data_IF_641970274154
#
_entry.id   IF_641970274154
#
_cell.length_a   1.000
_cell.length_b   1.000
_cell.length_c   1.000
_cell.angle_alpha   90.00
_cell.angle_beta   90.00
_cell.angle_gamma   90.00
#
_symmetry.space_group_name_H-M   'P 1'
#
loop_
_entity.id
_entity.type
_entity.pdbx_description
1 polymer ?
#
# COMPACT_ATOMS: atom_id res chain seq x y z
N UNK A 1 -19.16 0.46 12.50
CA UNK A 1 -19.87 0.68 14.23
C UNK A 1 -21.19 0.05 13.81
N UNK A 2 -22.05 0.59 13.20
CA UNK A 2 -23.35 0.20 13.32
C UNK A 2 -23.79 -1.07 13.46
N UNK A 3 -23.17 -1.88 11.85
CA UNK A 3 -22.65 -3.52 11.72
C UNK A 3 -22.46 -3.66 13.04
N UNK A 4 -21.59 -4.00 13.39
CA UNK A 4 -20.60 -4.49 15.12
C UNK A 4 -21.67 -4.92 15.82
N UNK A 5 -22.48 -3.60 16.19
CA UNK A 5 -23.58 -3.42 16.88
C UNK A 5 -24.59 -4.30 16.94
N UNK A 6 -25.01 -4.26 15.55
CA UNK A 6 -26.29 -4.92 14.92
C UNK A 6 -25.62 -6.51 15.29
N UNK A 7 -24.62 -6.97 14.95
CA UNK A 7 -24.08 -8.55 15.59
C UNK A 7 -23.79 -8.74 16.73
N UNK A 8 -23.67 -7.45 17.83
CA UNK A 8 -23.29 -7.96 19.08
C UNK A 8 -24.93 -8.23 20.01
N UNK A 9 -25.53 -6.98 19.29
CA UNK A 9 -27.30 -7.60 19.71
C UNK A 9 -27.80 -8.87 19.25
N UNK A 10 -27.54 -9.31 18.17
CA UNK A 10 -27.88 -10.67 17.89
C UNK A 10 -27.31 -11.78 18.68
N UNK A 11 -25.92 -11.52 18.52
CA UNK A 11 -25.26 -12.71 19.77
C UNK A 11 -25.19 -12.77 20.75
N UNK A 12 -26.09 -11.56 21.47
CA UNK A 12 -26.51 -11.82 23.27
C UNK A 12 -27.25 -12.36 22.77
N UNK A 13 -28.17 -11.75 22.16
CA UNK A 13 -30.09 -12.47 22.28
C UNK A 13 -30.20 -14.05 21.90
N UNK A 14 -29.62 -14.73 21.07
CA UNK A 14 -29.48 -15.85 20.15
C UNK A 14 -28.20 -16.78 21.62
N UNK A 15 -27.63 -16.48 22.50
CA UNK A 15 -26.65 -16.77 22.65
C UNK A 15 -25.30 -17.70 22.10
N UNK A 16 -24.74 -16.89 20.89
CA UNK A 16 -23.48 -17.32 19.93
C UNK A 16 -22.86 -16.94 20.67
N UNK A 17 -21.69 -18.00 21.05
CA UNK A 17 -20.44 -17.30 21.35
C UNK A 17 -19.52 -16.52 20.43
N UNK A 18 -18.37 -16.17 20.61
CA UNK A 18 -17.63 -15.45 19.77
C UNK A 18 -17.45 -13.92 20.40
N UNK A 19 -16.60 -13.01 19.14
CA UNK A 19 -16.15 -11.64 19.62
C UNK A 19 -16.34 -10.77 18.59
N UNK A 20 -16.79 -9.66 18.80
CA UNK A 20 -16.53 -8.65 17.40
C UNK A 20 -15.58 -7.72 18.10
N UNK A 21 -14.60 -7.28 17.35
CA UNK A 21 -13.84 -5.88 17.49
C UNK A 21 -13.62 -5.13 16.26
N UNK A 22 -14.04 -4.05 16.36
CA UNK A 22 -13.80 -2.68 15.39
C UNK A 22 -12.15 -2.10 16.18
N UNK A 23 -11.56 -2.22 14.85
CA UNK A 23 -10.35 -2.07 14.88
C UNK A 23 -10.07 -0.80 13.81
N UNK A 24 -9.80 0.32 14.78
CA UNK A 24 -9.45 1.95 14.15
C UNK A 24 -8.28 1.66 13.37
N UNK A 25 -7.87 2.16 12.69
CA UNK A 25 -6.90 2.00 11.46
C UNK A 25 -6.53 3.32 10.87
N UNK A 26 -6.01 4.30 11.77
CA UNK A 26 -5.61 5.65 11.82
C UNK A 26 -4.50 5.76 10.28
N UNK A 27 -4.09 7.02 9.70
CA UNK A 27 -3.29 7.29 8.66
C UNK A 27 -3.47 6.14 6.93
N UNK A 28 -4.49 6.05 7.04
CA UNK A 28 -4.41 5.02 4.99
C UNK A 28 -4.06 6.00 4.57
N UNK A 29 -4.30 7.30 4.56
CA UNK A 29 -3.67 8.21 3.06
C UNK A 29 -2.75 8.52 3.66
N UNK A 30 -2.15 8.11 4.86
CA UNK A 30 -0.67 9.50 5.07
C UNK A 30 0.05 8.40 5.64
N UNK A 31 1.59 8.96 5.65
CA UNK A 31 2.52 7.72 5.91
C UNK A 31 2.81 8.42 8.09
N UNK A 32 3.16 6.94 8.42
CA UNK A 32 3.37 6.05 8.01
C UNK A 32 2.08 5.36 8.40
N UNK A 33 1.17 4.48 7.46
CA UNK A 33 0.54 3.61 7.51
C UNK A 33 0.57 2.45 8.37
N UNK A 34 -0.87 2.83 9.29
CA UNK A 34 -1.60 2.12 10.63
C UNK A 34 -1.62 0.52 10.33
N UNK A 35 -2.00 -0.12 9.45
CA UNK A 35 -2.65 -1.22 9.31
C UNK A 35 -1.67 -1.92 9.14
N UNK A 36 -0.30 -1.52 8.66
CA UNK A 36 1.10 -2.59 8.26
C UNK A 36 1.63 -2.18 9.59
N UNK A 37 2.10 -1.49 10.81
CA UNK A 37 1.83 -1.37 12.26
C UNK A 37 1.83 -2.12 12.81
N UNK A 38 -0.20 -2.21 12.78
CA UNK A 38 -0.73 -3.13 13.70
C UNK A 38 -0.54 -4.16 13.24
N UNK A 39 0.01 -4.81 12.38
CA UNK A 39 -0.39 -6.44 11.47
C UNK A 39 1.36 -6.80 12.02
N UNK A 40 2.14 -5.69 11.96
CA UNK A 40 3.48 -6.09 12.77
C UNK A 40 3.31 -6.66 14.15
N UNK A 41 2.85 -5.49 14.89
CA UNK A 41 2.46 -5.57 16.13
C UNK A 41 2.06 -6.88 16.81
N UNK A 42 1.26 -7.47 15.35
CA UNK A 42 0.32 -8.87 15.80
C UNK A 42 -1.38 -8.42 16.15
N UNK A 43 -1.75 -7.01 16.12
CA UNK A 43 -2.96 -6.63 16.60
C UNK A 43 -4.00 -7.41 16.03
N UNK A 44 -3.89 -7.84 14.94
CA UNK A 44 -5.24 -8.00 14.43
C UNK A 44 -4.92 -10.29 14.63
N UNK A 45 -4.21 -10.96 15.40
CA UNK A 45 -3.92 -12.16 15.71
C UNK A 45 -5.60 -12.48 16.50
N UNK A 46 -5.65 -13.97 16.03
CA UNK A 46 -6.91 -14.41 16.68
C UNK A 46 -8.04 -13.81 15.84
N UNK A 47 -8.20 -12.90 14.90
CA UNK A 47 -9.10 -12.25 14.43
C UNK A 47 -9.64 -13.72 13.31
N UNK A 48 -10.80 -14.43 12.84
CA UNK A 48 -11.22 -15.28 11.88
C UNK A 48 -11.75 -14.70 10.28
N UNK A 49 -11.85 -13.65 10.47
CA UNK A 49 -12.34 -12.54 8.91
C UNK A 49 -12.22 -11.30 9.49
N UNK A 50 -11.93 -10.61 8.44
CA UNK A 50 -11.66 -8.74 8.31
C UNK A 50 -13.05 -8.33 7.38
N UNK A 51 -13.96 -7.86 7.58
CA UNK A 51 -14.88 -7.18 7.10
C UNK A 51 -14.44 -5.26 7.42
N UNK A 52 -14.51 -4.84 6.52
CA UNK A 52 -14.36 -2.71 6.00
C UNK A 52 -15.31 -2.91 4.87
N UNK A 53 -15.35 -1.53 4.90
CA UNK A 53 -16.08 -0.83 3.61
C UNK A 53 -15.03 0.22 2.61
N UNK A 54 -15.57 0.86 1.65
CA UNK A 54 -14.99 1.71 0.81
C UNK A 54 -15.60 2.45 0.15
N UNK A 55 -15.90 3.53 0.22
CA UNK A 55 -16.80 4.78 -0.76
C UNK A 55 -16.02 4.26 -2.13
N UNK A 56 -17.12 4.57 -3.18
CA UNK A 56 -17.10 4.26 -4.29
C UNK A 56 -18.07 5.01 -5.34
N UNK A 57 -17.53 5.42 -6.80
CA UNK A 57 -18.24 5.77 -7.58
C UNK A 57 -19.39 4.42 -8.34
N UNK A 58 -19.16 3.18 -7.54
CA UNK A 58 -19.55 2.02 -8.86
C UNK A 58 -20.14 0.58 -7.13
N UNK A 59 -21.13 -0.24 -7.27
CA UNK A 59 -21.49 -1.34 -6.92
C UNK A 59 -20.14 -2.42 -7.20
N UNK A 60 -19.32 -3.22 -6.71
CA UNK A 60 -18.90 -3.88 -7.80
C UNK A 60 -18.20 -5.11 -6.28
N UNK A 61 -17.85 -6.54 -7.02
CA UNK A 61 -17.26 -7.71 -6.23
C UNK A 61 -15.92 -7.42 -6.82
N UNK A 62 -14.75 -7.58 -6.65
CA UNK A 62 -13.63 -7.73 -6.78
C UNK A 62 -12.98 -9.17 -7.19
N UNK A 63 -12.36 -9.30 -8.55
CA UNK A 63 -11.41 -10.63 -8.53
C UNK A 63 -11.11 -11.69 -7.52
N UNK A 64 -11.38 -12.67 -6.95
CA UNK A 64 -10.64 -13.78 -6.50
C UNK A 64 -9.41 -13.56 -6.87
N UNK A 65 -8.43 -14.42 -5.89
CA UNK A 65 -6.90 -14.92 -6.24
C UNK A 65 -5.87 -13.77 -5.05
N UNK A 66 -4.50 -13.97 -5.79
CA UNK A 66 -3.80 -13.12 -5.20
C UNK A 66 -3.54 -11.95 -6.34
N UNK A 67 -2.87 -11.38 -6.99
CA UNK A 67 -2.28 -9.97 -7.54
C UNK A 67 -3.48 -9.53 -7.98
N UNK A 68 -4.49 -8.97 -7.51
CA UNK A 68 -5.94 -8.88 -7.47
C UNK A 68 -6.77 -7.81 -6.25
N UNK A 69 -5.91 -6.85 -5.27
CA UNK A 69 -6.20 -6.50 -4.41
C UNK A 69 -6.05 -5.04 -4.11
N UNK A 70 -4.26 -5.11 -4.78
CA UNK A 70 -4.15 -3.34 -4.98
C UNK A 70 -2.68 -3.62 -5.45
N UNK A 71 -1.87 -2.75 -6.39
CA UNK A 71 -0.83 -2.63 -6.41
C UNK A 71 -0.05 -2.84 -5.06
N UNK A 72 1.28 -3.34 -5.17
CA UNK A 72 2.48 -3.19 -4.31
C UNK A 72 2.64 -1.63 -4.40
N UNK A 73 3.33 -1.10 -3.71
CA UNK A 73 4.12 0.17 -3.70
C UNK A 73 5.03 0.41 -1.68
N UNK A 74 6.27 0.82 -2.79
CA UNK A 74 7.11 1.20 -1.61
C UNK A 74 7.17 2.70 -1.80
N UNK A 75 7.53 3.32 -0.35
CA UNK A 75 7.53 4.51 -0.37
C UNK A 75 9.26 4.89 0.15
N UNK A 76 9.59 5.62 -0.18
CA UNK A 76 11.05 6.17 -0.33
C UNK A 76 11.44 7.43 -0.63
N UNK A 77 12.09 8.15 0.24
CA UNK A 77 12.81 9.42 0.30
C UNK A 77 14.11 9.10 0.17
N UNK A 78 14.67 9.87 -0.72
CA UNK A 78 16.42 9.83 -1.20
C UNK A 78 16.72 11.46 -0.45
N UNK A 79 17.63 11.26 0.28
CA UNK A 79 18.19 12.21 1.33
C UNK A 79 19.70 12.82 0.67
N UNK A 80 19.66 14.00 0.04
CA UNK A 80 21.04 14.12 -0.78
C UNK A 80 21.58 15.19 0.61
N UNK A 81 22.91 15.12 0.69
CA UNK A 81 23.66 15.88 1.51
C UNK A 81 24.63 16.10 0.98
N UNK A 82 25.11 17.43 1.24
CA UNK A 82 26.40 18.27 0.46
C UNK A 82 27.21 19.08 1.42
N UNK A 83 27.39 20.12 0.63
CA UNK A 83 28.50 21.25 1.51
C UNK A 83 27.81 22.55 0.86
N UNK A 84 27.23 24.13 1.79
CA UNK A 84 27.26 25.44 1.17
C UNK A 84 27.86 25.84 0.77
N UNK A 85 27.98 26.86 -0.14
CA UNK A 85 28.86 27.48 -0.45
C UNK A 85 28.23 29.11 -1.19
N UNK A 86 28.57 30.05 -0.96
CA UNK A 86 28.13 31.01 -2.25
C UNK A 86 28.21 31.02 -3.80
N UNK A 87 27.03 31.34 -4.25
CA UNK A 87 26.86 31.05 -5.51
C UNK A 87 28.32 31.70 -6.25
N UNK A 88 29.06 32.79 -6.55
CA UNK A 88 29.94 33.21 -6.49
C UNK A 88 31.73 32.38 -6.46
N UNK A 89 31.26 31.63 -5.81
CA UNK A 89 32.46 30.58 -5.34
C UNK A 89 32.08 29.30 -5.00
N UNK A 90 31.19 28.83 -5.86
CA UNK A 90 30.52 27.62 -5.82
C UNK A 90 31.36 26.17 -6.16
N UNK A 91 32.22 26.18 -6.20
CA UNK A 91 33.41 25.18 -6.41
C UNK A 91 33.94 24.87 -5.40
N UNK A 92 33.51 25.77 -4.15
CA UNK A 92 34.09 25.41 -2.59
C UNK A 92 32.79 24.30 -2.40
N UNK A 93 31.51 24.52 -2.89
CA UNK A 93 30.61 23.57 -2.25
C UNK A 93 30.33 22.17 -2.76
N UNK A 94 29.19 21.43 -2.41
CA UNK A 94 28.93 19.98 -3.22
C UNK A 94 27.35 20.22 -3.29
N UNK A 95 26.70 20.70 -4.25
CA UNK A 95 25.22 20.65 -4.62
C UNK A 95 23.92 19.75 -4.49
N UNK A 96 23.40 19.37 -3.23
CA UNK A 96 22.63 18.32 -3.01
C UNK A 96 21.94 18.68 -4.06
N UNK A 97 20.75 19.88 -4.47
CA UNK A 97 20.19 19.61 -5.36
C UNK A 97 20.23 19.45 -6.86
N UNK A 98 21.71 19.11 -7.45
CA UNK A 98 22.10 19.37 -8.53
C UNK A 98 22.70 17.42 -8.71
N UNK A 99 22.46 16.73 -7.40
CA UNK A 99 22.63 15.30 -7.12
C UNK A 99 21.12 14.75 -7.22
N UNK A 100 20.38 15.45 -6.71
CA UNK A 100 18.57 15.04 -7.06
C UNK A 100 18.12 15.29 -7.98
N UNK A 101 18.86 16.46 -8.63
CA UNK A 101 18.04 16.53 -10.42
C UNK A 101 18.72 15.63 -11.28
N UNK A 102 19.92 15.05 -11.20
CA UNK A 102 20.39 13.64 -11.77
C UNK A 102 19.88 12.25 -11.56
N UNK A 103 19.36 12.33 -10.43
CA UNK A 103 18.94 11.06 -10.13
C UNK A 103 17.38 11.03 -10.73
N UNK A 104 16.72 12.48 -10.35
CA UNK A 104 15.53 12.45 -10.77
C UNK A 104 15.47 11.83 -12.64
N UNK A 105 16.47 12.73 -13.18
CA UNK A 105 16.39 12.40 -14.73
C UNK A 105 16.64 10.83 -15.09
N UNK A 106 17.75 10.20 -13.72
CA UNK A 106 18.24 8.94 -14.32
C UNK A 106 17.02 8.26 -13.92
N UNK A 107 16.14 8.37 -12.94
CA UNK A 107 14.83 7.66 -13.16
C UNK A 107 14.11 7.42 -13.90
N UNK A 108 13.77 8.89 -14.95
CA UNK A 108 13.14 8.74 -16.04
C UNK A 108 13.54 7.85 -17.04
N UNK A 109 14.86 8.08 -17.10
CA UNK A 109 15.60 7.08 -18.35
C UNK A 109 15.57 5.38 -17.65
N UNK A 110 15.61 5.59 -16.63
CA UNK A 110 14.96 3.83 -15.96
C UNK A 110 14.05 3.28 -16.67
N UNK A 111 12.43 4.15 -16.67
CA UNK A 111 11.36 4.14 -17.31
C UNK A 111 11.75 2.78 -18.03
N UNK A 112 12.37 3.13 -19.28
CA UNK A 112 12.41 2.59 -20.84
C UNK A 112 12.64 1.17 -20.41
N UNK A 113 13.31 0.55 -18.99
CA UNK A 113 13.86 -0.95 -18.56
C UNK A 113 13.02 -1.84 -17.87
N UNK A 114 12.27 -0.84 -17.39
CA UNK A 114 10.95 -1.63 -16.71
C UNK A 114 9.78 -1.95 -17.33
N UNK A 115 9.51 -3.22 -16.89
CA UNK A 115 8.62 -3.92 -17.37
C UNK A 115 7.16 -2.63 -17.67
N UNK A 116 6.06 -3.08 -18.69
CA UNK A 116 4.71 -2.82 -18.47
C UNK A 116 4.01 -2.66 -17.42
N UNK A 117 3.22 -2.06 -16.65
CA UNK A 117 2.86 -1.29 -15.33
C UNK A 117 3.70 -0.84 -14.61
N UNK A 118 4.66 -0.80 -14.61
CA UNK A 118 5.42 0.59 -13.10
C UNK A 118 5.04 1.82 -13.42
N UNK A 119 4.62 2.01 -11.87
CA UNK A 119 4.04 3.52 -12.12
C UNK A 119 4.72 4.06 -11.01
N UNK A 120 6.27 4.46 -11.29
CA UNK A 120 6.87 5.35 -10.19
C UNK A 120 6.22 7.12 -10.59
N UNK A 121 6.38 7.49 -9.07
CA UNK A 121 5.79 8.96 -9.05
C UNK A 121 6.46 9.56 -8.12
N UNK A 122 7.20 10.90 -8.09
CA UNK A 122 7.77 11.46 -7.08
C UNK A 122 7.92 13.03 -7.29
N UNK A 123 8.03 13.67 -6.33
CA UNK A 123 8.34 15.16 -5.69
C UNK A 123 9.86 15.25 -5.42
N UNK A 124 10.23 16.55 -5.29
CA UNK A 124 11.08 17.09 -4.36
C UNK A 124 10.75 18.12 -3.71
N UNK A 125 10.14 17.62 -2.41
CA UNK A 125 9.57 18.74 -1.51
C UNK A 125 10.95 19.58 -0.50
N UNK A 126 11.83 19.73 -1.15
CA UNK A 126 13.15 20.08 -0.30
C UNK A 126 14.25 20.41 -1.27
N UNK A 127 14.58 21.57 -1.68
CA UNK A 127 15.55 22.08 -2.89
C UNK A 127 16.19 22.71 -2.68
N UNK A 128 16.41 23.11 -1.99
CA UNK A 128 17.34 24.38 -1.33
C UNK A 128 16.26 25.75 -0.89
N UNK A 129 17.33 26.33 -0.61
CA UNK A 129 16.22 27.66 0.50
C UNK A 129 16.86 28.89 -0.24
N UNK A 130 18.00 29.07 -0.86
CA UNK A 130 18.36 30.63 -1.43
C UNK A 130 18.78 30.35 -2.31
N UNK A 131 18.36 31.35 -3.72
CA UNK A 131 19.59 31.01 -5.17
C UNK A 131 20.50 31.06 -4.88
N UNK A 132 21.01 31.88 -3.83
CA UNK A 132 22.29 32.76 -4.39
C UNK A 132 23.45 31.69 -3.44
N UNK A 133 22.74 30.52 -2.59
CA UNK A 133 23.51 29.39 -2.04
C UNK A 133 23.71 28.08 -2.52
N UNK A 134 24.55 27.39 -2.62
CA UNK A 134 24.19 26.36 -3.18
C UNK A 134 23.70 25.07 -1.79
N UNK A 135 22.77 24.34 -2.50
CA UNK A 135 22.12 23.83 -1.69
C UNK A 135 23.06 22.80 -1.12
N UNK A 136 22.72 22.90 0.12
CA UNK A 136 23.42 21.28 1.11
C UNK A 136 22.84 20.10 1.49
N UNK A 137 21.19 20.41 1.38
CA UNK A 137 20.17 19.35 1.68
C UNK A 137 19.32 19.71 0.46
N UNK A 138 18.78 18.49 0.00
CA UNK A 138 17.46 17.88 -0.53
C UNK A 138 17.41 17.05 -0.42
N UNK A 139 15.79 16.99 -0.82
CA UNK A 139 15.25 15.84 -0.20
C UNK A 139 14.18 15.27 -1.66
N UNK A 140 14.36 13.90 -2.15
CA UNK A 140 12.77 13.60 -3.06
C UNK A 140 12.51 11.95 -2.48
N UNK A 141 11.02 12.30 -2.54
CA UNK A 141 10.35 11.54 -2.26
C UNK A 141 9.48 11.01 -3.60
N UNK A 142 9.27 9.60 -3.49
CA UNK A 142 8.85 8.71 -4.01
C UNK A 142 7.77 7.66 -3.79
N UNK A 143 6.80 7.69 -4.62
CA UNK A 143 5.96 6.14 -4.50
C UNK A 143 6.22 5.39 -5.36
N UNK A 144 7.35 4.03 -5.70
CA UNK A 144 7.37 3.00 -6.81
C UNK A 144 6.56 1.74 -6.44
N UNK A 145 5.87 2.14 -7.64
CA UNK A 145 4.49 0.66 -7.69
C UNK A 145 4.66 -0.47 -9.15
N UNK A 146 4.12 -1.37 -8.33
CA UNK A 146 4.39 -2.38 -9.61
C UNK A 146 3.14 -3.56 -9.02
N UNK A 147 2.52 -3.83 -10.12
CA UNK A 147 1.77 -5.40 -9.49
C UNK A 147 2.75 -6.92 -8.59
N UNK A 148 3.99 -6.92 -8.84
CA UNK A 148 4.66 -8.40 -8.18
C UNK A 148 5.71 -7.49 -7.16
N UNK A 149 5.47 -7.80 -5.70
CA UNK A 149 6.16 -7.28 -4.89
C UNK A 149 7.63 -7.33 -5.02
N UNK A 150 8.48 -8.82 -5.59
CA UNK A 150 9.62 -9.49 -6.45
C UNK A 150 10.37 -8.44 -7.46
N UNK A 151 9.35 -8.09 -8.45
CA UNK A 151 10.14 -7.05 -9.36
C UNK A 151 10.19 -5.95 -8.91
N UNK A 152 8.77 -5.14 -7.76
CA UNK A 152 9.03 -3.90 -6.90
C UNK A 152 10.76 -3.93 -6.74
N UNK A 153 10.96 -4.92 -5.57
CA UNK A 153 12.37 -4.81 -4.89
C UNK A 153 13.42 -4.91 -5.86
N UNK A 154 13.13 -5.16 -7.43
CA UNK A 154 14.22 -4.96 -8.36
C UNK A 154 14.40 -3.49 -8.92
N UNK A 155 12.69 -3.00 -8.68
CA UNK A 155 12.62 -1.28 -9.70
C UNK A 155 13.62 -0.52 -8.30
N UNK A 156 12.98 -0.84 -7.21
CA UNK A 156 13.85 -0.13 -5.96
C UNK A 156 15.02 -0.74 -5.90
N UNK A 157 15.98 -1.45 -6.52
CA UNK A 157 17.72 -1.43 -6.04
C UNK A 157 17.67 -0.34 -7.32
N UNK A 158 17.31 -0.56 -8.69
CA UNK A 158 17.81 0.02 -9.56
C UNK A 158 17.54 1.34 -9.40
N UNK A 159 16.30 1.89 -8.85
CA UNK A 159 16.70 3.51 -7.91
C UNK A 159 17.28 3.64 -6.80
N UNK A 160 17.62 3.00 -6.18
CA UNK A 160 18.95 2.54 -4.94
C UNK A 160 20.18 3.29 -5.91
N UNK A 161 20.37 2.15 -6.92
CA UNK A 161 21.90 2.60 -7.33
C UNK A 161 21.81 3.79 -7.85
N UNK A 162 20.98 4.47 -8.70
CA UNK A 162 21.08 5.39 -9.66
C UNK A 162 20.93 6.54 -8.79
N UNK A 163 20.54 6.60 -7.28
CA UNK A 163 20.72 7.94 -6.46
C UNK A 163 22.10 8.05 -6.01
N UNK A 164 22.75 6.70 -5.77
CA UNK A 164 24.32 6.13 -5.06
C UNK A 164 25.34 6.90 -6.53
N UNK A 165 25.32 6.66 -7.63
CA UNK A 165 25.25 7.26 -8.95
C UNK A 165 25.52 8.91 -8.89
N UNK A 166 24.00 9.08 -8.81
CA UNK A 166 23.73 10.54 -8.52
C UNK A 166 24.57 11.52 -7.08
N UNK A 167 24.69 10.87 -6.29
CA UNK A 167 25.48 11.24 -5.32
C UNK A 167 27.23 11.08 -5.64
N UNK A 168 28.12 10.31 -6.00
CA UNK A 168 29.06 10.19 -6.72
C UNK A 168 29.30 11.34 -7.31
N UNK A 169 28.44 11.35 -8.71
CA UNK A 169 29.09 11.99 -9.60
C UNK A 169 28.85 13.57 -9.38
N UNK A 170 28.31 14.24 -7.89
CA UNK A 170 28.22 15.32 -7.30
C UNK A 170 29.25 15.26 -6.30
N UNK A 171 29.87 14.37 -5.78
CA UNK A 171 31.10 14.28 -4.82
C UNK A 171 29.90 14.71 -3.62
N UNK A 172 28.18 14.20 -3.37
CA UNK A 172 27.50 14.79 -2.42
C UNK A 172 27.36 13.58 -1.54
N UNK A 173 26.54 12.76 -0.57
CA UNK A 173 26.08 11.73 -0.27
C UNK A 173 24.46 11.69 -0.12
N UNK A 174 24.07 10.74 0.16
CA UNK A 174 22.57 10.37 -0.18
C UNK A 174 22.24 8.97 1.30
N UNK A 175 21.11 9.33 1.68
CA UNK A 175 20.67 8.71 2.65
C UNK A 175 19.04 7.98 2.02
N UNK A 176 19.21 6.48 1.81
CA UNK A 176 17.66 6.23 1.39
C UNK A 176 16.90 5.76 2.53
N UNK A 177 15.78 6.57 2.75
CA UNK A 177 14.70 6.25 3.91
C UNK A 177 13.64 5.46 3.22
N UNK A 178 13.01 4.61 3.93
CA UNK A 178 11.94 3.56 3.77
C UNK A 178 10.77 3.72 4.67
N UNK A 179 9.86 4.42 4.61
CA UNK A 179 8.46 4.63 5.63
C UNK A 179 7.72 3.91 5.23
N UNK A 180 7.40 3.62 4.55
CA UNK A 180 6.13 2.80 4.16
C UNK A 180 6.34 1.89 2.98
N UNK A 181 5.20 0.26 3.53
CA UNK A 181 5.17 -0.69 2.46
C UNK A 181 3.97 -1.09 2.17
N UNK A 182 3.28 -1.77 1.16
CA UNK A 182 2.10 -2.10 0.57
C UNK A 182 2.38 -3.01 0.29
N UNK A 183 1.66 -4.19 0.27
CA UNK A 183 1.38 -5.27 -0.46
C UNK A 183 0.19 -5.57 -0.81
N UNK A 184 -0.03 -6.37 -1.94
CA UNK A 184 -1.02 -7.18 -2.42
C UNK A 184 -1.25 -8.44 -1.81
N UNK A 185 -2.72 -8.28 -1.61
CA UNK A 185 -2.98 -9.61 -0.59
C UNK A 185 -3.89 -10.68 -0.96
N UNK A 186 -4.99 -11.20 -0.54
CA UNK A 186 -5.23 -12.56 -0.97
C UNK A 186 -7.00 -11.59 -0.96
N UNK A 187 -7.74 -12.11 -2.26
CA UNK A 187 -9.19 -12.15 -2.00
C UNK A 187 -9.54 -13.83 -2.55
N UNK A 188 -11.08 -13.71 -1.16
CA UNK A 188 -11.53 -14.89 -1.21
C UNK A 188 -12.98 -15.01 -1.68
N UNK A 189 -13.08 -15.39 -2.58
CA UNK A 189 -14.34 -15.64 -3.61
C UNK A 189 -15.74 -15.80 -2.89
N UNK A 190 -15.58 -16.84 -1.75
CA UNK A 190 -16.70 -17.03 -0.87
C UNK A 190 -16.96 -16.06 -0.29
N UNK A 191 -16.73 -15.10 -0.04
CA UNK A 191 -16.99 -13.85 0.23
C UNK A 191 -17.26 -12.66 -0.28
N UNK A 192 -16.32 -12.43 -1.42
CA UNK A 192 -16.69 -11.44 -2.59
C UNK A 192 -18.27 -12.17 -3.28
N UNK A 193 -18.55 -13.23 -3.25
CA UNK A 193 -20.44 -13.99 -3.78
C UNK A 193 -21.15 -13.78 -2.86
N UNK A 194 -20.39 -14.23 -1.61
CA UNK A 194 -21.57 -13.79 -0.92
C UNK A 194 -21.84 -12.07 -0.68
N UNK A 195 -21.17 -11.02 -0.13
CA UNK A 195 -21.24 -9.68 -0.44
C UNK A 195 -22.21 -9.19 -1.47
N UNK A 196 -21.70 -9.72 -2.45
CA UNK A 196 -22.15 -9.15 -3.70
C UNK A 196 -23.44 -10.02 -4.37
N UNK A 197 -24.20 -11.11 -3.73
CA UNK A 197 -25.43 -11.23 -3.58
C UNK A 197 -26.20 -10.88 -2.47
N UNK A 198 -25.92 -10.37 -1.37
CA UNK A 198 -26.72 -9.30 -0.84
C UNK A 198 -27.06 -8.03 -1.70
N UNK A 199 -25.41 -7.44 -1.53
CA UNK A 199 -25.97 -6.09 -2.90
C UNK A 199 -27.04 -5.92 -3.36
N UNK A 200 -26.95 -6.85 -4.29
CA UNK A 200 -28.38 -7.35 -5.04
C UNK A 200 -29.63 -7.10 -4.46
N UNK A 201 -29.51 -8.01 -3.32
CA UNK A 201 -30.75 -9.06 -2.37
C UNK A 201 -31.28 -6.97 -1.80
N UNK A 202 -30.78 -6.44 -1.71
CA UNK A 202 -30.92 -5.16 -0.37
C UNK A 202 -30.83 -3.97 -2.17
N UNK A 203 -30.71 -4.25 -3.18
CA UNK A 203 -30.90 -3.49 -4.29
C UNK A 203 -30.23 -2.06 -4.29
N UNK A 204 -28.57 -2.32 -4.31
CA UNK A 204 -26.88 -2.08 -4.39
C UNK A 204 -27.33 -0.95 -5.71
N UNK A 205 -27.16 0.50 -5.23
CA UNK A 205 -27.07 1.42 -6.57
C UNK A 205 -25.80 0.89 -7.49
N UNK A 206 -25.69 1.28 -8.94
CA UNK A 206 -24.42 1.20 -9.43
C UNK A 206 -23.73 -0.43 -9.75
N UNK A 207 -24.42 -1.26 -9.64
CA UNK A 207 -24.32 -2.70 -9.60
C UNK A 207 -23.32 -2.45 -11.13
N UNK A 208 -21.94 -3.80 -10.99
CA UNK A 208 -21.56 -3.89 -11.76
C UNK A 208 -21.32 -5.46 -11.47
N UNK A 209 -22.04 -5.98 -12.77
CA UNK A 209 -21.60 -7.65 -12.61
C UNK A 209 -20.12 -8.37 -13.30
N UNK A 210 -19.61 -7.60 -13.73
CA UNK A 210 -18.19 -7.70 -14.01
C UNK A 210 -17.66 -7.56 -12.74
N UNK A 211 -16.38 -8.31 -12.28
CA UNK A 211 -15.64 -8.60 -11.53
C UNK A 211 -14.31 -7.82 -11.86
N UNK A 212 -14.49 -7.09 -11.17
CA UNK A 212 -13.47 -5.50 -10.78
C UNK A 212 -11.99 -6.68 -10.37
N UNK A 213 -10.82 -6.19 -11.40
CA UNK A 213 -9.97 -5.86 -10.83
C UNK A 213 -9.32 -4.34 -9.90
N UNK A 214 -9.06 -4.49 -8.68
CA UNK A 214 -8.47 -3.24 -7.75
C UNK A 214 -7.78 -2.31 -8.79
N UNK A 215 -8.18 -1.30 -9.07
CA UNK A 215 -6.91 -0.34 -9.53
C UNK A 215 -7.10 0.83 -8.63
N UNK A 216 -5.97 0.83 -7.77
CA UNK A 216 -6.15 1.76 -6.56
C UNK A 216 -5.13 1.28 -5.01
N UNK A 217 -5.31 2.43 -4.66
CA UNK A 217 -4.37 2.00 -3.63
C UNK A 217 -5.22 1.35 -2.28
N UNK A 218 -4.95 0.78 -1.25
CA UNK A 218 -5.22 0.37 -0.15
C UNK A 218 -4.23 -0.96 0.71
N UNK A 219 -4.11 -0.33 1.83
CA UNK A 219 -3.55 -1.03 2.91
C UNK A 219 -3.76 -2.53 3.94
N UNK A 220 -4.79 -2.84 3.31
CA UNK A 220 -5.28 -4.01 3.64
C UNK A 220 -4.07 -5.39 3.41
N UNK A 221 -3.51 -5.61 2.52
CA UNK A 221 -3.42 -6.92 1.77
C UNK A 221 -2.09 -7.55 2.65
N UNK A 222 -1.61 -6.63 3.59
CA UNK A 222 -0.41 -7.25 4.49
C UNK A 222 -1.29 -8.52 5.20
N UNK A 223 -2.38 -7.77 5.54
CA UNK A 223 -3.69 -8.14 6.87
C UNK A 223 -4.21 -9.35 6.05
N UNK A 224 -4.88 -9.32 4.78
CA UNK A 224 -5.05 -10.35 4.52
C UNK A 224 -4.63 -11.88 3.75
N UNK A 225 -3.21 -11.13 3.56
CA UNK A 225 -2.64 -12.53 3.29
C UNK A 225 -2.47 -13.89 4.60
N UNK A 226 -2.51 -13.13 5.72
CA UNK A 226 -2.37 -13.86 7.07
C UNK A 226 -4.14 -14.18 7.30
N UNK A 227 -5.04 -13.36 7.02
CA UNK A 227 -6.24 -13.58 7.39
C UNK A 227 -7.19 -13.35 6.48
N UNK A 228 -8.32 -14.31 6.53
CA UNK A 228 -9.46 -13.85 5.16
C UNK A 228 -9.88 -12.80 5.49
N UNK A 229 -10.44 -11.59 4.40
CA UNK A 229 -11.73 -10.93 4.66
C UNK A 229 -11.85 -10.50 3.43
N UNK A 230 -13.35 -9.04 3.21
CA UNK A 230 -13.63 -8.89 2.35
C UNK A 230 -14.21 -7.49 2.16
N UNK A 231 -13.67 -6.72 1.35
CA UNK A 231 -13.93 -4.87 1.20
C UNK A 231 -15.56 -4.81 0.67
N UNK A 232 -16.35 -4.12 1.81
CA UNK A 232 -17.58 -3.97 0.82
C UNK A 232 -17.52 -2.52 0.03
N UNK A 233 -17.68 -2.41 -0.95
CA UNK A 233 -17.73 -1.70 -2.20
C UNK A 233 -18.88 -1.30 -2.65
N UNK A 234 -19.76 0.02 -2.38
CA UNK A 234 -20.83 -0.02 -2.66
C UNK A 234 -21.06 1.93 -3.11
N UNK A 235 -21.58 2.16 -4.29
CA UNK A 235 -21.81 3.77 -5.01
C UNK A 235 -21.99 4.61 -3.73
N UNK A 236 -21.25 5.20 -3.38
CA UNK A 236 -21.47 6.38 -2.38
C UNK A 236 -21.39 7.43 -2.44
N UNK A 237 -20.66 7.66 -4.22
CA UNK A 237 -20.65 8.74 -4.75
C UNK A 237 -20.75 8.94 -6.17
N UNK A 238 -20.63 10.39 -6.92
CA UNK A 238 -20.72 9.99 -8.22
C UNK A 238 -19.73 10.55 -8.54
N UNK A 239 -18.51 11.14 -7.94
CA UNK A 239 -17.57 11.79 -8.58
C UNK A 239 -16.33 10.76 -7.78
N UNK A 240 -14.84 10.77 -8.64
CA UNK A 240 -13.67 10.03 -8.30
C UNK A 240 -13.70 10.19 -7.22
N UNK A 241 -12.57 9.16 -6.44
CA UNK A 241 -11.83 9.54 -5.07
C UNK A 241 -10.82 10.51 -5.31
N UNK A 242 -10.95 11.14 -4.08
CA UNK A 242 -9.96 12.51 -3.63
C UNK A 242 -10.69 13.93 -4.78
N UNK A 243 -11.80 14.17 -4.66
CA UNK A 243 -12.36 15.23 -5.15
C UNK A 243 -12.78 15.99 -4.26
N UNK A 244 -13.00 17.02 -4.44
CA UNK A 244 -14.19 18.25 -3.49
C UNK A 244 -15.68 17.41 -3.98
N UNK A 245 -15.76 16.53 -5.08
CA UNK A 245 -17.23 16.38 -5.19
C UNK A 245 -17.60 15.14 -4.01
N UNK A 246 -16.84 13.70 -4.28
CA UNK A 246 -16.77 12.93 -3.33
C UNK A 246 -16.74 13.26 -1.74
N UNK A 247 -16.08 14.21 -1.18
CA UNK A 247 -15.89 15.31 -0.09
C UNK A 247 -17.46 15.26 0.35
N UNK A 248 -18.07 16.42 -0.78
CA UNK A 248 -19.68 16.94 -0.73
C UNK A 248 -20.45 15.72 -0.49
N UNK A 249 -20.72 14.69 -1.25
CA UNK A 249 -21.47 13.38 -1.44
C UNK A 249 -21.37 12.54 -0.15
N UNK A 250 -20.12 12.63 0.68
CA UNK A 250 -20.14 12.08 2.08
C UNK A 250 -21.13 12.61 2.95
N UNK A 251 -21.73 14.14 3.06
CA UNK A 251 -22.44 14.82 3.82
C UNK A 251 -23.56 14.74 2.93
N UNK A 252 -23.91 14.42 1.86
CA UNK A 252 -25.32 14.11 1.39
C UNK A 252 -26.04 12.80 1.10
N UNK A 253 -27.24 12.89 0.98
CA UNK A 253 -28.26 11.79 0.77
C UNK A 253 -27.45 10.55 0.07
N UNK A 254 -27.00 10.39 -0.61
CA UNK A 254 -26.13 9.36 -1.23
C UNK A 254 -24.90 8.61 -0.79
N UNK A 255 -24.32 9.83 -0.11
CA UNK A 255 -23.22 8.94 1.53
C UNK A 255 -24.03 8.34 1.97
N UNK A 256 -24.84 9.34 2.65
CA UNK A 256 -25.79 8.67 4.23
C UNK A 256 -26.50 7.41 3.29
N UNK A 257 -27.14 6.97 2.56
CA UNK A 257 -27.69 5.73 2.21
C UNK A 257 -26.72 4.76 1.69
N UNK A 258 -25.55 5.30 1.25
CA UNK A 258 -24.79 4.50 1.22
C UNK A 258 -24.00 3.77 2.24
N UNK A 259 -23.61 4.21 3.33
CA UNK A 259 -23.32 4.05 4.83
C UNK A 259 -24.41 3.16 5.43
N UNK A 260 -25.74 3.37 5.14
CA UNK A 260 -26.57 2.72 5.64
C UNK A 260 -26.51 0.98 5.05
N UNK A 261 -26.09 1.11 3.84
CA UNK A 261 -26.33 0.36 3.42
C UNK A 261 -25.11 -1.02 3.30
N UNK A 262 -23.53 0.02 3.52
CA UNK A 262 -22.62 -0.65 3.79
C UNK A 262 -22.61 -1.44 4.74
N UNK A 263 -23.10 -0.44 6.31
CA UNK A 263 -23.35 -1.58 7.49
C UNK A 263 -24.39 -2.55 7.32
N UNK A 264 -25.52 -2.80 6.61
CA UNK A 264 -25.94 -3.69 6.76
C UNK A 264 -25.69 -5.10 5.92
N UNK A 265 -24.64 -4.60 4.77
CA UNK A 265 -23.82 -5.70 4.23
C UNK A 265 -22.80 -6.21 4.70
N UNK A 266 -22.27 -5.47 5.63
CA UNK A 266 -21.34 -5.76 6.60
C UNK A 266 -21.76 -6.89 7.23
N UNK A 267 -22.45 -6.45 8.13
CA UNK A 267 -23.20 -7.14 9.30
C UNK A 267 -24.09 -9.01 8.56
N UNK A 268 -24.44 -8.56 7.14
CA UNK A 268 -25.29 -9.86 6.21
C UNK A 268 -24.04 -10.99 6.41
N UNK A 269 -23.13 -10.09 6.06
CA UNK A 269 -21.45 -10.84 5.99
C UNK A 269 -20.91 -11.54 6.88
N UNK A 270 -21.27 -10.97 7.84
CA UNK A 270 -20.74 -11.46 9.00
C UNK A 270 -22.14 -12.26 10.09
N UNK A 271 -22.77 -12.29 9.88
CA UNK A 271 -23.99 -13.00 10.32
C UNK A 271 -24.16 -14.33 9.90
N UNK A 272 -23.70 -14.68 8.32
CA UNK A 272 -23.75 -15.61 7.95
C UNK A 272 -22.18 -16.42 8.01
N UNK A 273 -21.32 -15.62 8.15
CA UNK A 273 -19.63 -16.00 8.83
C UNK A 273 -20.12 -16.74 9.92
N UNK A 274 -20.96 -15.98 10.85
CA UNK A 274 -21.09 -16.79 12.39
C UNK A 274 -21.75 -17.94 12.51
N UNK A 275 -23.00 -17.60 11.47
CA UNK A 275 -23.99 -18.60 12.02
C UNK A 275 -23.62 -20.17 10.50
N UNK A 276 -22.97 -19.96 9.79
CA UNK A 276 -23.16 -20.97 8.54
C UNK A 276 -21.37 -21.67 9.21
N UNK A 277 -21.54 -22.31 9.87
CA UNK A 277 -20.78 -23.23 9.98
C UNK A 277 -19.48 -23.80 8.46
N UNK A 278 -20.62 -24.46 7.20
CA UNK A 278 -19.92 -24.68 5.75
C UNK A 278 -19.24 -23.25 5.04
N UNK A 279 -19.84 -21.92 5.36
CA UNK A 279 -19.28 -20.88 5.00
C UNK A 279 -18.07 -20.73 5.91
N UNK A 280 -17.77 -21.02 7.04
CA UNK A 280 -16.32 -20.59 7.94
C UNK A 280 -15.35 -22.05 7.01
N UNK A 281 -15.70 -22.89 6.96
CA UNK A 281 -14.90 -24.04 6.63
C UNK A 281 -14.17 -23.43 4.99
N UNK A 282 -15.55 -23.31 3.94
CA UNK A 282 -14.88 -22.88 2.36
C UNK A 282 -13.87 -21.55 2.27
N UNK A 283 -14.32 -20.57 3.39
CA UNK A 283 -13.66 -19.51 3.59
C UNK A 283 -12.31 -20.11 3.69
N UNK A 284 -12.34 -20.55 4.57
CA UNK A 284 -10.90 -21.36 5.72
C UNK A 284 -10.02 -22.00 4.72
N UNK A 285 -10.73 -22.74 3.77
CA UNK A 285 -10.42 -23.30 3.26
C UNK A 285 -9.38 -22.76 1.47
N UNK A 286 -10.47 -21.72 0.61
CA UNK A 286 -9.80 -20.83 -0.20
C UNK A 286 -8.69 -19.86 0.40
N UNK A 287 -8.95 -19.54 1.21
CA UNK A 287 -7.95 -18.55 2.18
C UNK A 287 -6.25 -19.20 2.09
N UNK A 288 -6.59 -20.36 2.63
CA UNK A 288 -5.66 -21.50 2.93
C UNK A 288 -4.77 -21.75 1.07
N UNK A 289 -5.59 -21.85 0.68
CA UNK A 289 -4.84 -22.30 -0.55
C UNK A 289 -4.74 -21.64 -1.34
N UNK A 290 -5.03 -20.37 -1.62
CA UNK A 290 -4.60 -19.72 -1.98
C UNK A 290 -3.08 -18.38 -1.26
N UNK A 291 -3.11 -18.23 -0.15
CA UNK A 291 -1.64 -18.41 0.58
C UNK A 291 -0.89 -19.19 0.54
N UNK A 292 -1.04 -20.65 0.15
CA UNK A 292 -0.78 -21.43 -0.14
C UNK A 292 0.43 -20.97 -1.72
N UNK A 293 -0.40 -21.11 -2.41
CA UNK A 293 0.02 -20.42 -3.83
C UNK A 293 0.87 -19.43 -4.21
N UNK A 294 0.67 -18.51 -3.15
CA UNK A 294 0.82 -16.88 -3.41
C UNK A 294 2.68 -17.37 -2.92
N UNK A 295 2.48 -18.19 -1.56
CA UNK A 295 3.86 -18.18 -1.11
C UNK A 295 5.04 -18.82 -2.11
N UNK A 296 4.29 -20.20 -3.01
CA UNK A 296 4.77 -21.08 -3.38
C UNK A 296 5.17 -20.33 -5.40
N UNK A 297 4.33 -18.85 -5.29
CA UNK A 297 4.63 -18.20 -6.66
C UNK A 297 5.82 -17.22 -6.43
N UNK A 298 5.49 -16.12 -4.68
CA UNK A 298 6.73 -15.55 -4.52
C UNK A 298 8.18 -16.32 -4.61
N UNK A 299 8.35 -17.61 -3.58
CA UNK A 299 9.58 -18.08 -3.47
C UNK A 299 10.23 -18.17 -5.22
N UNK A 300 9.05 -19.25 -6.27
CA UNK A 300 10.09 -19.19 -7.46
C UNK A 300 9.85 -17.89 -8.14
N UNK A 301 9.80 -16.77 -8.06
CA UNK A 301 10.13 -15.56 -8.47
C UNK A 301 11.50 -15.05 -7.56
N UNK A 302 11.49 -15.09 -6.90
CA UNK A 302 12.49 -14.94 -5.91
C UNK A 302 13.77 -15.61 -6.32
N UNK A 303 13.58 -16.98 -6.56
CA UNK A 303 14.47 -17.62 -7.35
C UNK A 303 14.75 -17.40 -8.76
N UNK A 304 14.07 -17.19 -9.85
CA UNK A 304 14.71 -16.48 -10.50
C UNK A 304 15.06 -14.98 -10.70
N UNK A 305 14.70 -13.90 -9.67
CA UNK A 305 14.73 -12.86 -10.15
C UNK A 305 16.48 -12.48 -9.54
N UNK A 306 16.92 -13.60 -8.64
CA UNK A 306 17.95 -13.31 -7.49
C UNK A 306 18.96 -12.81 -7.91
N UNK A 307 19.85 -12.90 -9.05
CA UNK A 307 20.28 -12.19 -9.68
C UNK A 307 20.17 -10.39 -9.49
N UNK A 308 19.23 -10.16 -9.70
CA UNK A 308 18.66 -9.09 -10.30
C UNK A 308 18.37 -8.01 -8.90
N UNK A 309 17.60 -9.13 -8.21
CA UNK A 309 17.45 -8.08 -6.65
C UNK A 309 18.59 -8.48 -5.86
N UNK A 310 19.70 -9.63 -6.05
CA UNK A 310 21.07 -9.61 -5.55
C UNK A 310 20.38 -10.29 -4.51
N UNK A 311 21.86 -11.54 -3.93
CA UNK A 311 21.67 -12.45 -3.06
C UNK A 311 21.13 -11.99 -1.66
N UNK A 312 21.33 -10.52 -0.86
CA UNK A 312 21.09 -10.36 -0.39
C UNK A 312 20.47 -8.97 0.29
N UNK A 313 19.18 -8.60 -0.74
CA UNK A 313 18.65 -7.47 -1.08
C UNK A 313 17.82 -7.23 0.49
N UNK A 314 18.06 -5.92 1.30
CA UNK A 314 17.55 -5.44 2.28
C UNK A 314 15.89 -5.65 3.01
N UNK A 315 14.78 -6.57 2.37
CA UNK A 315 13.73 -6.74 2.30
C UNK A 315 13.50 -7.95 3.17
N UNK A 316 14.76 -9.33 2.85
CA UNK A 316 14.89 -10.20 3.86
C UNK A 316 14.81 -10.40 5.18
N UNK A 317 15.95 -9.25 5.65
CA UNK A 317 15.92 -9.07 7.29
C UNK A 317 16.71 -7.99 8.36
N UNK A 318 16.95 -6.64 7.29
CA UNK A 318 17.72 -6.11 8.56
C UNK A 318 17.73 -4.35 7.96
N UNK A 319 16.87 -4.00 7.24
CA UNK A 319 17.39 -2.62 7.14
C UNK A 319 16.74 -1.57 7.94
N UNK A 320 16.96 -2.10 9.58
CA UNK A 320 17.46 -1.13 10.73
C UNK A 320 18.91 -0.94 10.82
N UNK A 321 18.51 0.74 10.85
CA UNK A 321 19.81 1.39 11.14
C UNK A 321 20.54 2.60 9.85
N UNK A 322 20.49 3.42 9.65
CA UNK A 322 21.02 4.43 9.03
C UNK A 322 22.18 3.66 8.12
N UNK A 323 21.69 3.30 6.41
CA UNK A 323 22.93 3.40 6.00
C UNK A 323 24.25 3.99 5.49
N UNK A 324 24.78 4.55 6.48
CA UNK A 324 25.77 5.74 6.34
C UNK A 324 27.06 4.89 5.67
N UNK A 325 26.98 5.59 4.39
CA UNK A 325 28.22 5.09 3.42
C UNK A 325 29.71 5.45 4.32
N UNK A 326 30.67 4.80 4.33
CA UNK A 326 31.64 5.42 5.11
C UNK A 326 32.19 6.32 4.41
N UNK A 327 32.83 7.78 5.23
CA UNK A 327 33.60 8.76 4.61
C UNK A 327 34.83 8.29 4.44
N UNK A 328 34.70 8.57 3.25
CA UNK A 328 36.14 8.68 2.36
C UNK A 328 37.29 9.71 2.96
N UNK A 329 38.03 9.14 4.17
CA UNK A 329 39.02 9.89 4.72
C UNK A 329 40.02 10.68 3.70
N UNK A 330 40.00 11.91 4.21
CA UNK A 330 40.41 13.04 2.98
C UNK A 330 41.57 13.22 3.68
N UNK A 331 42.83 12.38 3.21
CA UNK A 331 44.10 13.00 3.35
C UNK A 331 44.78 14.55 4.01
N UNK A 332 44.52 15.23 5.06
CA UNK A 332 45.44 16.12 4.99
C UNK A 332 46.30 16.47 4.25
N UNK A 333 46.27 17.72 3.30
CA UNK A 333 47.47 18.40 2.53
C UNK A 333 47.35 19.51 3.06
#
# INVERSE_FOLDING_TARGET
>A
FAAARALLEYMTQARVPGRIIVYGTPAEEVDPPAKAILWKAGVFKGADILVRSHSSVETRRDRPGFGVCCLNIDAVKYTFTGRPAHQLTAWNGRNALEAAVQFYSAVDHLRSTWRPDHRVQGVIPEGGIAPNVVPDHTVVDYFIRFPDEVYLEHIARMMDDAAKGAAQMTETDVAVTRYGEYRDGITVSALEELFFAYAKKFGAPGLQEEKGRPAGYEETGWVSRDIPGVGITTRSSSFSNHTYGMRDDTFADIGHKAFLLDAQLEAAVLFDFLTRPELRAAVTEEHRTLAGLQGQYLAALRRVYAPEIGADTALSKESRAEIRIPHVERRRQ
#
